data_IF_725704588585
#
_entry.id   IF_725704588585
#
_cell.length_a   1.000
_cell.length_b   1.000
_cell.length_c   1.000
_cell.angle_alpha   90.00
_cell.angle_beta   90.00
_cell.angle_gamma   90.00
#
_symmetry.space_group_name_H-M   'P 1'
#
loop_
_entity.id
_entity.type
_entity.pdbx_description
1 polymer ?
#
# COMPACT_ATOMS: atom_id res chain seq x y z
N UNK A 1 1.33 20.47 -54.88
CA UNK A 1 2.38 20.37 -53.84
C UNK A 1 2.91 21.87 -53.70
N UNK A 2 3.01 22.01 -52.27
CA UNK A 2 3.74 23.13 -51.66
C UNK A 2 4.72 23.48 -51.10
N UNK A 3 6.10 23.25 -51.84
CA UNK A 3 7.48 23.42 -51.86
C UNK A 3 8.07 24.99 -51.48
N UNK A 4 9.24 24.88 -50.90
CA UNK A 4 9.70 25.85 -50.43
C UNK A 4 11.32 25.37 -50.80
N UNK A 5 11.88 26.40 -51.54
CA UNK A 5 13.38 26.13 -51.87
C UNK A 5 14.10 26.60 -50.61
N UNK A 6 15.11 26.21 -50.13
CA UNK A 6 16.00 26.87 -49.44
C UNK A 6 16.93 26.51 -50.12
N UNK A 7 18.20 27.23 -50.06
CA UNK A 7 19.34 27.15 -50.67
C UNK A 7 19.70 26.35 -51.65
N UNK A 8 18.60 26.68 -52.81
CA UNK A 8 19.00 26.10 -54.11
C UNK A 8 18.84 24.52 -54.26
N UNK A 9 18.57 23.84 -53.54
CA UNK A 9 17.57 21.98 -53.32
C UNK A 9 16.40 22.44 -53.17
N UNK A 10 15.65 21.58 -53.67
CA UNK A 10 14.44 21.66 -53.55
C UNK A 10 14.26 20.15 -52.73
N UNK A 11 13.03 21.15 -51.36
CA UNK A 11 13.04 19.80 -50.52
C UNK A 11 11.31 19.61 -50.16
N UNK A 12 10.86 18.71 -49.90
CA UNK A 12 9.41 18.59 -49.57
C UNK A 12 8.79 18.57 -48.59
N UNK A 13 8.46 20.03 -47.95
CA UNK A 13 7.63 20.51 -46.62
C UNK A 13 6.80 19.72 -46.40
N UNK A 14 5.89 19.13 -47.55
CA UNK A 14 4.91 18.14 -47.73
C UNK A 14 4.93 17.33 -49.15
N UNK A 15 4.74 16.13 -48.72
CA UNK A 15 4.76 15.16 -49.95
C UNK A 15 2.87 14.44 -50.09
N UNK A 16 2.52 14.04 -50.81
CA UNK A 16 1.60 12.86 -51.46
C UNK A 16 2.26 11.68 -51.34
N UNK A 17 2.27 10.86 -50.94
CA UNK A 17 2.56 9.50 -51.81
C UNK A 17 1.42 8.65 -52.16
N UNK A 18 1.77 7.73 -53.26
CA UNK A 18 0.89 7.09 -54.50
C UNK A 18 -0.33 6.12 -53.26
N UNK A 19 0.01 5.58 -52.18
CA UNK A 19 -0.54 5.02 -51.32
C UNK A 19 -1.40 5.84 -50.53
N UNK A 20 -2.05 6.87 -51.01
CA UNK A 20 -2.69 8.12 -49.95
C UNK A 20 -2.09 8.16 -48.13
N UNK A 21 -1.08 8.82 -48.16
CA UNK A 21 -0.80 8.56 -47.31
C UNK A 21 -0.09 10.21 -47.51
N UNK A 22 -0.20 11.21 -46.46
CA UNK A 22 0.82 12.21 -46.10
C UNK A 22 1.79 12.36 -45.58
N UNK A 23 2.64 12.71 -45.99
CA UNK A 23 3.76 12.82 -45.08
C UNK A 23 4.89 14.45 -45.11
N UNK A 24 4.44 14.53 -43.92
CA UNK A 24 5.55 15.80 -43.71
C UNK A 24 6.85 15.82 -43.08
N UNK A 25 8.04 16.59 -43.52
CA UNK A 25 9.15 16.47 -43.01
C UNK A 25 9.80 15.28 -44.13
N UNK A 26 9.31 14.93 -45.06
CA UNK A 26 9.88 13.67 -45.77
C UNK A 26 11.60 12.97 -45.48
N UNK A 27 12.27 14.41 -45.72
CA UNK A 27 13.75 14.27 -45.85
C UNK A 27 14.25 13.95 -44.89
N UNK A 28 13.82 13.99 -43.40
CA UNK A 28 13.78 13.93 -42.15
C UNK A 28 14.72 14.81 -41.49
N UNK A 29 14.25 16.18 -42.15
CA UNK A 29 15.29 17.31 -41.24
C UNK A 29 15.16 17.62 -40.30
N UNK A 30 15.65 19.15 -39.51
CA UNK A 30 14.80 19.25 -38.14
C UNK A 30 14.16 20.38 -38.70
N UNK A 31 12.62 20.31 -38.80
CA UNK A 31 11.95 20.65 -39.17
C UNK A 31 10.74 20.58 -38.56
N UNK A 32 9.84 21.31 -37.48
CA UNK A 32 8.79 21.18 -36.92
C UNK A 32 7.60 21.42 -37.66
N UNK A 33 6.67 20.45 -37.43
CA UNK A 33 5.15 20.68 -37.38
C UNK A 33 4.23 21.32 -36.46
N UNK A 34 3.93 22.41 -37.00
CA UNK A 34 3.40 23.10 -35.54
C UNK A 34 2.06 23.48 -36.06
N UNK A 35 1.20 23.81 -35.24
CA UNK A 35 -0.10 24.27 -35.45
C UNK A 35 -0.29 25.03 -34.49
N UNK A 36 -0.82 26.36 -34.54
CA UNK A 36 -0.94 27.38 -33.35
C UNK A 36 -2.26 27.81 -33.11
N UNK A 37 -3.02 28.41 -32.14
CA UNK A 37 -3.93 29.27 -31.55
C UNK A 37 -3.83 30.12 -31.39
N UNK A 38 -5.10 31.34 -31.16
CA UNK A 38 -5.35 32.14 -31.63
C UNK A 38 -4.01 33.24 -30.05
N UNK A 39 -3.68 32.16 -29.66
CA UNK A 39 -3.14 32.56 -27.93
C UNK A 39 -2.33 31.77 -27.43
N UNK A 40 -2.13 30.33 -28.12
CA UNK A 40 -0.77 29.84 -27.83
C UNK A 40 -0.15 29.35 -29.08
N UNK A 41 1.13 29.41 -29.35
CA UNK A 41 1.88 29.46 -30.65
C UNK A 41 1.76 27.64 -30.58
N UNK A 42 1.93 27.05 -29.80
CA UNK A 42 1.87 25.72 -29.73
C UNK A 42 0.99 24.35 -29.18
N UNK A 43 0.10 25.15 -30.09
CA UNK A 43 -1.03 23.58 -29.66
C UNK A 43 -0.72 22.64 -29.96
N UNK A 44 -0.35 21.80 -30.85
CA UNK A 44 0.16 21.04 -31.17
C UNK A 44 1.67 21.03 -31.77
N UNK A 45 2.45 19.90 -31.43
CA UNK A 45 4.04 20.31 -32.25
C UNK A 45 4.57 19.11 -32.15
N UNK A 46 5.15 18.86 -33.57
CA UNK A 46 5.82 17.70 -33.72
C UNK A 46 7.44 18.55 -33.50
N UNK A 47 8.03 17.71 -32.74
CA UNK A 47 9.46 18.53 -32.86
C UNK A 47 10.47 17.41 -33.53
N UNK A 48 10.85 17.94 -34.60
CA UNK A 48 11.87 17.14 -35.44
C UNK A 48 13.26 16.82 -34.70
N UNK A 49 13.64 17.80 -33.99
CA UNK A 49 15.15 17.55 -33.70
C UNK A 49 15.35 16.34 -32.24
N UNK A 50 14.12 16.47 -31.58
CA UNK A 50 13.57 15.85 -30.60
C UNK A 50 12.98 14.80 -30.43
N UNK A 51 12.74 14.49 -31.34
CA UNK A 51 11.66 13.18 -31.95
C UNK A 51 10.62 12.95 -30.64
N UNK A 52 9.74 14.11 -30.61
CA UNK A 52 8.78 14.28 -29.54
C UNK A 52 7.34 15.22 -30.19
N UNK A 53 6.49 14.83 -29.51
CA UNK A 53 5.20 15.69 -29.47
C UNK A 53 4.68 16.34 -28.45
N UNK A 54 4.69 17.92 -28.65
CA UNK A 54 3.75 18.54 -27.71
C UNK A 54 2.68 18.96 -27.96
N UNK A 55 1.59 19.24 -26.94
CA UNK A 55 0.07 19.36 -26.70
C UNK A 55 -0.19 20.30 -25.93
N UNK A 56 0.09 21.39 -26.85
CA UNK A 56 -0.19 22.81 -25.31
C UNK A 56 1.07 23.77 -25.47
N UNK A 57 2.01 22.97 -25.30
CA UNK A 57 3.57 23.23 -25.31
C UNK A 57 4.70 23.03 -26.05
N UNK A 58 5.58 23.85 -26.35
CA UNK A 58 7.00 23.31 -27.18
C UNK A 58 7.55 21.94 -26.08
N UNK A 59 7.70 20.87 -26.63
CA UNK A 59 8.38 19.93 -26.13
C UNK A 59 9.75 20.20 -25.61
N UNK A 60 10.42 19.42 -24.57
CA UNK A 60 11.35 19.95 -24.53
C UNK A 60 12.21 18.66 -24.14
N UNK A 61 13.81 18.68 -24.02
CA UNK A 61 14.73 17.78 -24.11
C UNK A 61 14.72 16.74 -22.66
N UNK A 62 13.96 16.66 -21.73
CA UNK A 62 13.99 16.08 -20.70
C UNK A 62 13.50 14.82 -20.73
N UNK A 63 13.72 14.17 -21.15
CA UNK A 63 12.79 12.57 -21.92
C UNK A 63 11.71 12.56 -21.04
N UNK A 64 10.76 13.23 -20.87
CA UNK A 64 8.95 13.03 -20.50
C UNK A 64 8.62 13.40 -21.52
N UNK A 65 7.90 12.33 -22.18
CA UNK A 65 7.52 12.28 -23.70
C UNK A 65 5.97 12.96 -23.41
N UNK A 66 5.37 13.50 -24.32
CA UNK A 66 4.39 14.17 -24.70
C UNK A 66 2.94 14.15 -23.61
N UNK A 67 2.12 14.13 -23.10
CA UNK A 67 0.80 14.15 -22.72
C UNK A 67 0.02 13.93 -24.04
N UNK A 68 -0.46 13.04 -23.87
CA UNK A 68 -1.82 12.69 -25.15
C UNK A 68 -3.16 13.06 -25.01
N UNK A 69 -3.87 14.49 -25.05
CA UNK A 69 -5.32 14.67 -25.06
C UNK A 69 -6.05 13.98 -26.01
N UNK A 70 -7.01 13.23 -25.41
CA UNK A 70 -8.26 12.44 -25.32
C UNK A 70 -9.86 13.00 -25.47
N UNK A 71 -10.18 13.96 -26.57
CA UNK A 71 -11.03 14.74 -26.30
C UNK A 71 -12.57 13.73 -26.40
N UNK A 72 -13.36 13.67 -25.21
CA UNK A 72 -14.65 12.95 -25.05
C UNK A 72 -14.25 12.01 -24.39
N UNK A 73 -13.41 11.30 -23.85
CA UNK A 73 -13.02 10.33 -23.18
C UNK A 73 -13.05 10.46 -21.67
N UNK A 74 -12.80 11.80 -21.43
CA UNK A 74 -12.65 12.60 -19.68
C UNK A 74 -10.92 12.18 -19.25
N UNK A 75 -10.54 12.29 -19.77
CA UNK A 75 -8.91 12.30 -19.61
C UNK A 75 -8.26 13.49 -19.91
N UNK A 76 -8.05 13.85 -18.73
CA UNK A 76 -7.47 15.15 -19.31
C UNK A 76 -5.88 15.09 -18.66
N UNK A 77 -4.54 15.42 -19.40
CA UNK A 77 -3.75 15.61 -18.76
C UNK A 77 -2.36 16.82 -18.30
N UNK A 78 -2.63 16.83 -16.67
CA UNK A 78 -1.52 17.90 -16.76
C UNK A 78 -2.27 19.49 -16.54
N UNK A 79 -2.61 19.56 -15.19
CA UNK A 79 -3.32 21.67 -14.17
C UNK A 79 -2.26 21.74 -13.70
N UNK A 80 -1.25 22.47 -13.44
CA UNK A 80 -0.69 22.52 -12.33
C UNK A 80 0.92 21.88 -12.50
N UNK A 81 0.77 21.20 -11.15
CA UNK A 81 1.55 20.23 -10.93
C UNK A 81 1.03 18.69 -10.67
N UNK A 82 -0.02 18.96 -11.33
CA UNK A 82 -0.62 17.57 -11.09
C UNK A 82 -1.12 16.78 -12.48
N UNK A 83 -0.95 15.59 -12.36
CA UNK A 83 -1.79 14.39 -13.90
C UNK A 83 -3.07 14.31 -13.51
N UNK A 84 -4.31 13.88 -14.07
CA UNK A 84 -5.32 13.74 -14.08
C UNK A 84 -5.66 13.01 -14.96
N UNK A 85 -6.42 11.38 -14.38
CA UNK A 85 -6.86 10.14 -15.44
C UNK A 85 -8.45 10.45 -14.62
N UNK A 86 -9.99 10.90 -15.87
CA UNK A 86 -10.81 10.99 -15.62
C UNK A 86 -11.65 10.11 -15.86
N UNK A 87 -12.74 9.37 -15.59
CA UNK A 87 -13.80 8.90 -16.20
C UNK A 87 -15.41 9.66 -15.72
N UNK A 88 -15.88 10.04 -17.07
CA UNK A 88 -17.02 10.85 -16.45
C UNK A 88 -16.82 12.07 -15.68
N UNK A 89 -15.60 12.78 -15.44
CA UNK A 89 -15.73 13.99 -15.31
C UNK A 89 -14.78 14.78 -16.17
N UNK A 90 -14.95 16.02 -16.03
CA UNK A 90 -13.89 17.83 -17.37
C UNK A 90 -13.86 18.33 -16.14
N UNK A 91 -13.04 19.22 -16.29
CA UNK A 91 -12.87 20.43 -15.29
C UNK A 91 -13.03 21.70 -16.63
N UNK A 92 -14.02 22.62 -16.10
CA UNK A 92 -14.48 23.79 -16.94
C UNK A 92 -14.76 24.88 -15.53
N UNK A 93 -13.87 25.75 -15.00
CA UNK A 93 -13.69 26.75 -14.16
C UNK A 93 -14.45 25.68 -12.43
N UNK A 94 -14.75 24.65 -12.70
CA UNK A 94 -15.17 23.71 -11.69
C UNK A 94 -15.21 22.12 -13.07
N UNK A 95 -15.25 20.96 -11.75
CA UNK A 95 -15.22 19.77 -11.58
C UNK A 95 -17.05 19.97 -12.18
N UNK A 96 -17.35 19.11 -13.58
CA UNK A 96 -18.14 18.56 -13.93
C UNK A 96 -18.62 17.31 -14.46
N UNK A 97 -19.62 16.87 -14.34
CA UNK A 97 -19.81 15.68 -15.04
C UNK A 97 -20.45 15.70 -16.73
N UNK A 98 -19.37 14.58 -17.74
CA UNK A 98 -20.06 14.70 -19.06
C UNK A 98 -21.30 13.82 -19.41
N UNK A 99 -21.72 13.05 -18.60
CA UNK A 99 -23.00 12.48 -18.72
C UNK A 99 -23.61 12.18 -17.33
N UNK A 100 -24.88 11.95 -17.50
CA UNK A 100 -25.59 11.58 -16.19
C UNK A 100 -25.19 10.48 -15.55
N UNK A 101 -24.84 10.57 -14.59
CA UNK A 101 -24.25 9.32 -13.59
C UNK A 101 -22.53 10.01 -12.19
N UNK A 102 -22.39 8.90 -12.10
CA UNK A 102 -20.83 8.75 -11.40
C UNK A 102 -20.08 9.16 -11.78
N UNK A 103 -18.89 9.45 -11.50
CA UNK A 103 -17.88 9.88 -11.86
C UNK A 103 -16.52 8.95 -11.01
N UNK A 104 -15.16 8.70 -11.38
CA UNK A 104 -13.85 8.82 -10.93
C UNK A 104 -12.84 9.35 -11.39
N UNK A 105 -12.07 10.11 -10.62
CA UNK A 105 -11.10 10.38 -11.18
C UNK A 105 -9.02 10.16 -10.19
N UNK A 106 -8.34 9.55 -11.41
CA UNK A 106 -7.18 9.26 -10.51
C UNK A 106 -5.93 10.98 -10.55
N UNK A 107 -5.56 11.06 -9.53
CA UNK A 107 -4.83 12.14 -9.74
C UNK A 107 -3.40 11.81 -8.88
N UNK A 108 -2.56 12.14 -9.78
CA UNK A 108 -1.21 12.18 -9.63
C UNK A 108 -0.39 13.69 -8.94
N UNK A 109 -0.09 13.76 -8.20
CA UNK A 109 0.55 15.62 -7.59
C UNK A 109 1.69 14.95 -6.56
N UNK A 110 2.02 16.36 -6.20
CA UNK A 110 2.98 16.13 -4.99
C UNK A 110 2.74 15.49 -3.63
N UNK A 111 1.04 15.44 -3.65
CA UNK A 111 0.70 14.72 -2.68
C UNK A 111 0.57 12.99 -2.83
N UNK A 112 0.79 12.40 -3.62
CA UNK A 112 0.63 11.17 -4.28
C UNK A 112 -0.36 10.71 -5.14
N UNK A 113 -0.36 9.33 -4.90
CA UNK A 113 -1.11 8.77 -5.52
C UNK A 113 -3.03 8.52 -5.33
N UNK A 114 -3.49 9.35 -5.66
CA UNK A 114 -5.41 9.49 -5.20
C UNK A 114 -6.53 9.14 -6.30
N UNK A 115 -7.52 8.53 -5.41
CA UNK A 115 -8.66 7.91 -6.08
C UNK A 115 -9.97 8.22 -5.67
N UNK A 116 -10.55 9.39 -6.50
CA UNK A 116 -11.41 10.15 -6.31
C UNK A 116 -12.89 9.57 -6.91
N UNK A 117 -14.43 9.67 -6.11
CA UNK A 117 -15.11 9.68 -6.89
C UNK A 117 -16.16 10.95 -6.74
N UNK A 118 -17.17 10.90 -7.38
CA UNK A 118 -18.23 11.81 -7.03
C UNK A 118 -19.75 11.03 -7.33
N UNK A 119 -20.53 11.67 -6.50
CA UNK A 119 -21.87 11.26 -6.43
C UNK A 119 -22.30 11.11 -7.86
N UNK A 120 -23.72 10.76 -8.05
CA UNK A 120 -23.96 11.05 -9.59
C UNK A 120 -24.65 11.88 -9.68
N UNK A 121 -24.60 12.82 -10.91
CA UNK A 121 -24.78 14.12 -11.04
C UNK A 121 -25.98 14.23 -12.90
N UNK A 122 -26.40 15.35 -12.70
CA UNK A 122 -26.59 15.62 -14.35
C UNK A 122 -25.77 15.77 -14.90
N UNK A 123 -25.64 15.29 -16.81
CA UNK A 123 -24.93 16.19 -17.95
C UNK A 123 -24.45 17.34 -17.27
N UNK A 124 -23.18 18.18 -17.41
CA UNK A 124 -22.85 19.39 -17.31
C UNK A 124 -22.62 20.11 -15.74
N UNK A 125 -23.37 19.18 -14.94
CA UNK A 125 -23.53 19.91 -13.66
C UNK A 125 -21.96 19.62 -12.87
N UNK A 126 -22.10 20.49 -12.09
CA UNK A 126 -20.90 20.89 -11.20
C UNK A 126 -21.01 19.49 -10.17
N UNK A 127 -19.77 19.02 -9.81
CA UNK A 127 -19.39 17.80 -8.79
C UNK A 127 -18.26 18.04 -7.77
N UNK A 128 -18.53 17.65 -7.54
CA UNK A 128 -17.56 17.50 -6.00
C UNK A 128 -17.01 16.39 -6.01
N UNK A 129 -15.52 16.00 -6.05
CA UNK A 129 -14.79 15.49 -5.74
C UNK A 129 -14.18 14.72 -4.83
N UNK A 130 -14.35 13.67 -4.40
CA UNK A 130 -14.38 12.52 -2.72
C UNK A 130 -13.18 11.84 -2.81
N UNK A 131 -12.11 12.23 -2.22
CA UNK A 131 -10.93 11.34 -2.23
C UNK A 131 -11.39 9.99 -1.11
N UNK A 132 -11.12 8.98 -1.59
CA UNK A 132 -11.21 7.12 -1.59
C UNK A 132 -10.21 6.83 -0.78
N UNK A 133 -9.12 6.67 -1.73
CA UNK A 133 -7.79 6.09 -1.62
C UNK A 133 -6.71 7.44 -1.62
N UNK A 134 -5.65 7.25 -0.98
CA UNK A 134 -4.32 7.84 -1.32
C UNK A 134 -3.26 7.02 -1.16
N UNK A 135 -1.90 7.02 -1.92
CA UNK A 135 -0.50 6.56 -1.67
C UNK A 135 0.11 7.42 -1.59
N UNK A 136 0.49 7.48 -0.30
CA UNK A 136 1.69 9.01 -0.39
C UNK A 136 2.55 8.31 0.37
N UNK A 137 3.72 8.82 0.78
CA UNK A 137 4.70 8.51 1.65
C UNK A 137 4.63 7.77 2.54
N UNK A 138 3.77 8.30 3.52
CA UNK A 138 3.60 7.67 4.89
C UNK A 138 2.87 6.00 4.53
N UNK A 139 1.91 5.34 3.56
CA UNK A 139 1.61 4.46 3.48
C UNK A 139 0.32 4.55 2.63
N UNK A 140 -0.84 4.09 2.72
CA UNK A 140 -1.89 3.96 2.22
C UNK A 140 -2.79 4.74 2.82
N UNK A 141 -3.47 5.80 2.69
CA UNK A 141 -4.98 6.65 3.69
C UNK A 141 -6.25 6.19 3.02
N UNK A 142 -7.42 6.62 3.63
CA UNK A 142 -8.98 6.33 3.52
C UNK A 142 -9.52 7.67 3.61
N UNK A 143 -10.01 7.90 2.89
CA UNK A 143 -11.64 9.08 2.61
C UNK A 143 -10.71 10.58 2.57
N UNK A 144 -9.71 10.91 2.34
CA UNK A 144 -9.35 11.76 2.48
C UNK A 144 -8.16 12.25 3.85
N UNK A 145 -7.85 11.58 4.15
CA UNK A 145 -7.14 11.36 5.53
C UNK A 145 -5.83 11.93 5.43
N UNK A 146 -4.79 12.21 5.73
CA UNK A 146 -3.26 12.62 5.45
C UNK A 146 -2.62 12.27 6.46
N UNK A 147 -2.96 12.28 7.65
CA UNK A 147 -2.06 12.13 9.11
C UNK A 147 -1.57 10.53 8.58
N UNK A 148 -0.28 10.67 8.82
CA UNK A 148 0.87 9.40 8.73
C UNK A 148 0.32 8.18 9.56
N UNK A 149 -0.09 9.14 10.60
CA UNK A 149 -0.38 7.83 11.79
C UNK A 149 -1.75 7.16 11.43
N UNK A 150 -2.43 7.71 10.67
CA UNK A 150 -4.00 6.75 9.90
C UNK A 150 -3.54 6.32 8.94
N UNK A 151 -2.39 5.98 8.61
CA UNK A 151 -2.18 5.81 7.12
C UNK A 151 -1.83 3.77 7.33
N UNK A 152 -2.34 3.11 6.37
CA UNK A 152 -1.72 1.39 6.52
C UNK A 152 -0.38 1.53 5.64
N UNK A 153 0.74 1.43 6.85
CA UNK A 153 2.29 1.85 6.18
C UNK A 153 2.98 0.26 6.32
N UNK A 154 2.23 -0.59 6.79
CA UNK A 154 2.88 -2.00 6.65
C UNK A 154 2.13 -3.33 6.89
N UNK A 155 1.95 -4.41 5.89
CA UNK A 155 2.01 -5.44 5.91
C UNK A 155 2.87 -6.42 5.79
N UNK A 156 2.99 -7.60 6.58
CA UNK A 156 4.15 -8.61 6.86
C UNK A 156 3.27 -9.99 7.30
N UNK A 157 3.82 -10.75 6.41
CA UNK A 157 3.30 -12.33 7.13
C UNK A 157 4.74 -13.00 7.07
N UNK A 158 4.90 -13.75 7.73
CA UNK A 158 5.90 -15.03 7.95
C UNK A 158 6.13 -16.24 8.97
N UNK A 159 7.20 -17.41 9.37
CA UNK A 159 7.01 -17.84 10.24
C UNK A 159 7.67 -17.72 11.51
N UNK A 160 7.26 -18.27 12.24
CA UNK A 160 8.10 -18.20 13.59
C UNK A 160 8.53 -19.97 14.07
N UNK A 161 9.30 -19.64 15.32
CA UNK A 161 9.45 -20.86 16.37
C UNK A 161 9.34 -20.40 17.38
N UNK A 162 8.31 -21.11 17.89
CA UNK A 162 7.79 -20.91 19.51
C UNK A 162 8.89 -22.06 19.82
N UNK A 163 9.39 -21.87 21.11
CA UNK A 163 10.03 -22.44 21.79
C UNK A 163 9.59 -22.60 23.76
N UNK A 164 9.06 -23.43 24.00
CA UNK A 164 8.96 -24.06 25.20
C UNK A 164 10.30 -24.01 26.28
N UNK A 165 10.18 -22.68 26.92
CA UNK A 165 11.19 -22.74 28.66
C UNK A 165 10.20 -22.35 30.22
N UNK A 166 11.03 -22.84 30.88
CA UNK A 166 10.39 -22.32 32.20
C UNK A 166 11.59 -20.81 32.69
N UNK A 167 10.58 -20.07 33.14
CA UNK A 167 11.03 -19.00 33.86
C UNK A 167 12.42 -18.61 34.87
N UNK A 168 12.18 -20.19 35.10
CA UNK A 168 13.46 -19.63 36.71
C UNK A 168 14.68 -20.37 35.54
N UNK A 169 14.84 -21.74 35.72
CA UNK A 169 15.39 -22.35 33.98
C UNK A 169 15.03 -22.90 32.94
N UNK A 170 15.15 -22.13 31.64
CA UNK A 170 14.71 -22.42 30.70
C UNK A 170 14.82 -23.68 30.18
N UNK A 171 15.84 -24.78 30.30
CA UNK A 171 15.64 -25.92 29.93
C UNK A 171 16.97 -26.25 28.33
N UNK A 172 16.24 -27.15 28.28
CA UNK A 172 16.26 -27.45 26.87
C UNK A 172 15.32 -27.97 26.05
N UNK A 173 14.78 -27.62 25.03
CA UNK A 173 13.35 -27.65 24.14
C UNK A 173 13.90 -28.46 22.58
N UNK A 174 13.32 -29.52 22.37
CA UNK A 174 13.87 -30.52 21.12
C UNK A 174 12.44 -30.55 20.57
N UNK A 175 12.36 -29.69 19.39
CA UNK A 175 11.35 -29.20 18.79
C UNK A 175 11.25 -30.55 18.44
N UNK A 176 9.60 -30.86 18.17
CA UNK A 176 9.24 -32.31 17.32
C UNK A 176 8.89 -32.02 15.69
N UNK A 177 8.23 -32.87 14.42
CA UNK A 177 8.30 -32.21 13.34
C UNK A 177 7.34 -31.15 13.04
N UNK A 178 6.33 -30.95 13.50
CA UNK A 178 4.88 -29.87 14.17
C UNK A 178 5.39 -28.61 14.35
N UNK A 179 6.56 -28.83 14.95
CA UNK A 179 6.87 -27.62 15.70
C UNK A 179 6.88 -26.44 14.71
N UNK A 180 6.16 -25.09 15.04
CA UNK A 180 5.97 -23.95 14.29
C UNK A 180 5.00 -23.24 14.48
N UNK A 181 4.76 -22.08 13.87
CA UNK A 181 4.14 -20.84 13.96
C UNK A 181 4.32 -19.81 12.52
N UNK A 182 2.72 -19.37 12.15
CA UNK A 182 3.30 -18.12 11.39
C UNK A 182 2.47 -17.16 11.92
N UNK A 183 2.67 -15.88 11.26
CA UNK A 183 2.30 -14.71 11.31
C UNK A 183 1.45 -13.75 10.29
N UNK A 184 0.65 -12.46 10.93
CA UNK A 184 0.23 -11.63 10.01
C UNK A 184 0.54 -10.44 10.83
N UNK A 185 0.61 -9.43 10.19
CA UNK A 185 0.98 -7.91 10.95
C UNK A 185 0.35 -7.10 9.84
N UNK A 186 -0.63 -6.40 10.32
CA UNK A 186 -1.04 -5.30 9.59
C UNK A 186 -1.04 -4.03 10.36
N UNK A 187 -0.19 -2.92 10.15
CA UNK A 187 -0.22 -2.05 10.87
C UNK A 187 1.09 -2.46 12.69
N UNK A 188 0.44 -1.73 13.23
CA UNK A 188 0.78 -2.61 14.40
C UNK A 188 0.25 -3.58 15.09
N UNK A 189 -0.93 -3.81 14.16
CA UNK A 189 -1.82 -5.74 15.00
C UNK A 189 -0.71 -6.38 14.25
N UNK A 190 -0.41 -7.44 15.46
CA UNK A 190 -0.06 -8.75 14.79
C UNK A 190 -1.08 -9.92 15.37
N UNK A 191 -1.08 -11.24 14.99
CA UNK A 191 -1.43 -12.07 14.84
C UNK A 191 -0.70 -13.01 14.51
N UNK A 192 -0.55 -14.11 15.57
CA UNK A 192 0.65 -15.11 15.71
C UNK A 192 -0.25 -15.99 16.07
N UNK A 193 -0.05 -17.31 14.98
CA UNK A 193 -0.16 -19.43 15.60
C UNK A 193 0.43 -19.75 15.59
N UNK A 194 0.31 -20.57 16.76
CA UNK A 194 1.78 -21.34 17.07
C UNK A 194 0.90 -23.10 16.81
N UNK A 195 2.00 -24.14 16.68
CA UNK A 195 2.00 -25.27 17.36
C UNK A 195 3.39 -25.35 18.44
N UNK A 196 3.50 -25.49 19.21
CA UNK A 196 5.04 -25.59 20.05
C UNK A 196 4.58 -27.05 20.40
N UNK A 197 5.19 -27.97 19.44
CA UNK A 197 5.55 -29.39 19.76
C UNK A 197 6.85 -29.91 19.83
N UNK A 198 7.00 -30.60 20.62
CA UNK A 198 8.54 -30.70 21.34
C UNK A 198 8.51 -31.57 22.78
N UNK A 199 9.85 -31.83 22.98
CA UNK A 199 9.92 -32.47 24.22
C UNK A 199 11.19 -31.43 25.24
N UNK A 200 10.92 -31.13 26.57
CA UNK A 200 11.23 -30.00 27.14
C UNK A 200 12.08 -30.40 28.53
N UNK A 201 13.22 -30.30 28.80
CA UNK A 201 14.10 -31.45 29.68
C UNK A 201 15.02 -29.85 30.46
N UNK A 202 14.91 -30.20 31.67
CA UNK A 202 15.98 -29.36 32.61
C UNK A 202 15.23 -28.33 32.65
N UNK A 203 14.18 -27.73 32.25
CA UNK A 203 13.18 -26.43 32.94
C UNK A 203 12.88 -26.74 33.99
N UNK A 204 12.74 -25.18 34.78
CA UNK A 204 11.98 -25.06 35.87
C UNK A 204 10.98 -23.62 36.27
N UNK A 205 10.27 -23.56 36.99
CA UNK A 205 9.69 -22.24 37.28
C UNK A 205 8.59 -22.09 36.56
N UNK A 206 7.55 -21.29 35.84
CA UNK A 206 6.61 -20.71 34.94
C UNK A 206 6.72 -20.97 33.74
N UNK A 207 6.05 -22.03 32.88
CA UNK A 207 5.90 -22.33 31.47
C UNK A 207 5.43 -20.79 30.53
N UNK A 208 6.30 -20.62 29.94
CA UNK A 208 6.37 -19.48 28.59
C UNK A 208 6.56 -20.34 27.03
N UNK A 209 6.55 -19.81 26.33
CA UNK A 209 6.82 -19.39 24.88
C UNK A 209 7.35 -18.51 24.52
N UNK A 210 8.68 -18.84 23.94
CA UNK A 210 9.16 -17.72 23.18
C UNK A 210 9.29 -17.54 22.33
N UNK A 211 10.14 -16.54 21.05
CA UNK A 211 10.23 -16.50 19.87
C UNK A 211 9.17 -16.09 19.20
N UNK A 212 8.35 -14.89 20.04
CA UNK A 212 7.52 -14.03 18.84
C UNK A 212 7.87 -13.47 18.18
N UNK A 213 7.20 -13.29 17.12
CA UNK A 213 7.80 -12.11 15.54
C UNK A 213 8.28 -10.91 16.12
N UNK A 214 7.59 -10.41 16.97
CA UNK A 214 7.74 -9.14 17.42
C UNK A 214 7.75 -8.97 19.30
N UNK A 215 7.90 -7.92 19.36
CA UNK A 215 7.90 -7.67 20.92
C UNK A 215 6.95 -7.17 21.14
N UNK A 216 5.89 -6.99 22.28
CA UNK A 216 4.80 -6.64 22.47
C UNK A 216 4.71 -5.28 22.89
N UNK A 217 4.28 -4.33 22.23
CA UNK A 217 4.05 -2.82 22.36
C UNK A 217 4.24 -2.52 24.27
N UNK A 218 4.89 -1.42 24.47
CA UNK A 218 5.94 -0.99 25.37
C UNK A 218 5.01 -0.14 26.43
N UNK A 219 4.21 0.69 24.96
CA UNK A 219 3.38 1.79 25.99
C UNK A 219 2.20 2.00 25.21
N UNK A 220 1.18 2.13 25.59
CA UNK A 220 -0.43 2.64 24.74
C UNK A 220 -0.22 3.78 24.75
N UNK A 221 0.52 5.29 24.66
CA UNK A 221 0.45 6.54 25.15
C UNK A 221 -0.60 7.08 24.05
N UNK A 222 -1.72 6.17 23.52
CA UNK A 222 -2.50 7.53 22.68
C UNK A 222 -3.67 7.96 23.84
N UNK A 223 -3.74 8.06 25.20
CA UNK A 223 -4.27 8.83 26.11
C UNK A 223 -3.98 8.04 27.38
N UNK A 224 -2.83 8.02 27.55
CA UNK A 224 -2.27 7.58 28.97
C UNK A 224 -2.42 6.35 29.20
N UNK A 225 -3.15 5.81 29.09
CA UNK A 225 -3.78 4.13 29.56
C UNK A 225 -2.81 2.81 29.46
N UNK A 226 -2.30 2.80 30.55
CA UNK A 226 -1.20 1.51 30.70
C UNK A 226 -1.90 0.38 30.56
N UNK A 227 -2.63 -0.47 29.22
CA UNK A 227 -3.16 -1.54 29.12
C UNK A 227 -3.30 -2.55 28.16
N UNK A 228 -1.89 -2.45 27.66
CA UNK A 228 -2.78 -4.01 26.48
C UNK A 228 -1.96 -4.88 27.20
N UNK A 229 -2.59 -5.69 27.77
CA UNK A 229 -2.54 -7.34 27.85
C UNK A 229 -3.38 -7.75 26.70
N UNK A 230 -2.61 -8.32 26.19
CA UNK A 230 -3.39 -8.99 24.92
C UNK A 230 -3.57 -10.33 25.06
N UNK A 231 -4.54 -10.66 24.67
CA UNK A 231 -4.68 -12.46 25.01
C UNK A 231 -5.41 -13.21 23.48
N UNK A 232 -5.02 -14.52 23.49
CA UNK A 232 -5.80 -15.28 22.71
C UNK A 232 -6.84 -16.29 22.61
N UNK A 233 -6.61 -17.36 21.75
CA UNK A 233 -7.29 -18.40 22.34
C UNK A 233 -6.32 -19.67 22.43
N UNK A 234 -6.42 -20.76 23.51
CA UNK A 234 -6.23 -21.96 23.16
C UNK A 234 -6.72 -23.32 22.47
N UNK A 235 -6.49 -23.70 21.69
CA UNK A 235 -6.87 -24.67 21.27
C UNK A 235 -7.21 -26.36 21.40
N UNK A 236 -5.55 -26.30 22.10
CA UNK A 236 -5.11 -27.53 22.29
C UNK A 236 -3.78 -27.67 23.31
N UNK A 237 -3.88 -28.46 23.93
CA UNK A 237 -3.01 -28.29 25.86
C UNK A 237 -2.60 -30.10 25.98
N UNK A 238 -1.58 -30.32 25.62
CA UNK A 238 -0.58 -31.31 26.10
C UNK A 238 0.49 -31.39 26.63
N UNK A 239 0.25 -31.81 27.89
CA UNK A 239 2.03 -31.98 28.65
C UNK A 239 2.11 -31.14 30.05
N UNK A 240 0.73 -30.56 30.49
CA UNK A 240 0.96 -30.05 31.78
C UNK A 240 -0.20 -30.26 32.67
N UNK A 241 -0.02 -30.69 33.57
CA UNK A 241 -1.18 -31.40 34.65
C UNK A 241 -2.06 -30.28 35.30
N UNK A 242 -2.22 -29.21 34.62
CA UNK A 242 -3.11 -27.92 35.20
C UNK A 242 -4.40 -27.44 34.02
N UNK A 243 -4.97 -26.96 34.45
CA UNK A 243 -6.59 -26.38 33.81
C UNK A 243 -6.06 -24.80 33.37
N UNK A 244 -5.87 -25.28 31.71
CA UNK A 244 -5.07 -23.68 31.44
C UNK A 244 -6.16 -23.35 30.90
N UNK A 245 -6.54 -21.70 30.62
CA UNK A 245 -7.26 -20.71 30.59
C UNK A 245 -7.31 -20.38 29.09
N UNK A 246 -5.74 -19.94 29.14
CA UNK A 246 -5.15 -19.08 28.19
C UNK A 246 -3.99 -18.87 27.50
N UNK A 247 -3.40 -17.68 26.83
CA UNK A 247 -2.47 -16.93 26.24
C UNK A 247 -2.79 -15.50 26.85
N UNK A 248 -1.33 -15.64 27.48
CA UNK A 248 -1.42 -13.57 28.23
C UNK A 248 -0.80 -13.40 27.79
N UNK A 249 -0.08 -12.04 27.17
CA UNK A 249 0.73 -11.77 27.22
C UNK A 249 1.09 -10.30 27.60
N UNK A 250 2.45 -9.64 28.48
CA UNK A 250 2.04 -8.13 29.41
C UNK A 250 2.90 -7.51 28.17
N UNK A 251 2.75 -6.05 28.30
CA UNK A 251 3.31 -4.51 27.15
C UNK A 251 5.22 -5.32 27.78
N UNK A 252 5.94 -5.11 26.66
CA UNK A 252 6.75 -5.39 26.69
C UNK A 252 7.69 -6.37 26.35
N UNK A 253 6.24 -7.94 26.56
CA UNK A 253 7.07 -9.39 26.58
C UNK A 253 7.21 -9.63 24.76
N UNK A 254 8.36 -10.52 24.81
CA UNK A 254 8.96 -11.44 24.12
C UNK A 254 8.35 -12.59 23.70
N UNK A 255 7.43 -13.34 24.97
CA UNK A 255 6.75 -14.41 24.78
C UNK A 255 5.76 -14.35 25.14
N UNK A 256 5.07 -15.69 25.52
CA UNK A 256 3.72 -15.89 25.59
C UNK A 256 3.22 -16.83 27.01
N UNK A 257 2.99 -15.87 28.05
CA UNK A 257 2.57 -16.75 29.12
C UNK A 257 1.25 -17.58 29.12
N UNK A 258 0.80 -18.49 30.22
CA UNK A 258 -0.34 -18.97 30.16
C UNK A 258 -0.97 -18.56 31.89
N UNK A 259 -2.30 -19.11 31.60
CA UNK A 259 -2.98 -18.75 33.07
C UNK A 259 -3.75 -19.65 33.22
N UNK A 260 -3.81 -20.31 33.89
CA UNK A 260 -4.99 -21.32 34.71
C UNK A 260 -5.79 -20.62 36.04
N UNK A 261 -6.71 -21.26 35.79
CA UNK A 261 -7.80 -20.78 36.89
C UNK A 261 -8.14 -22.19 37.61
N UNK A 262 -8.05 -22.50 39.15
CA UNK A 262 -8.61 -23.45 40.08
C UNK A 262 -9.63 -22.92 41.10
N UNK A 263 -10.84 -21.74 40.25
CA UNK A 263 -12.17 -21.80 40.21
C UNK A 263 -12.00 -21.14 41.90
N UNK A 264 -10.93 -20.57 42.72
CA UNK A 264 -10.89 -20.00 43.47
C UNK A 264 -10.23 -19.36 44.28
N UNK A 265 -9.28 -18.82 43.31
CA UNK A 265 -8.38 -17.80 43.27
C UNK A 265 -7.89 -16.86 41.75
N UNK A 266 -7.23 -15.79 41.93
CA UNK A 266 -6.78 -15.25 41.24
C UNK A 266 -6.02 -15.98 40.02
N UNK A 267 -6.30 -16.17 38.50
CA UNK A 267 -5.04 -16.96 38.00
C UNK A 267 -4.13 -17.27 38.33
N UNK A 268 -3.56 -18.51 38.32
CA UNK A 268 -2.21 -19.01 38.59
C UNK A 268 -1.39 -19.08 37.02
N UNK A 269 0.09 -19.22 36.95
CA UNK A 269 0.70 -19.55 35.96
C UNK A 269 1.14 -21.12 36.18
N UNK A 270 1.00 -21.90 34.94
CA UNK A 270 1.33 -23.30 35.13
C UNK A 270 2.73 -23.36 35.20
N UNK A 271 3.11 -24.15 36.28
CA UNK A 271 4.73 -24.53 36.51
C UNK A 271 5.26 -25.91 35.07
N UNK A 272 6.13 -25.49 34.81
CA UNK A 272 7.02 -26.09 33.28
C UNK A 272 7.03 -27.51 33.73
N UNK A 273 6.60 -28.64 33.09
CA UNK A 273 7.34 -29.70 32.69
C UNK A 273 8.12 -30.58 32.21
N UNK A 274 9.09 -31.42 32.76
CA UNK A 274 10.05 -32.12 31.98
C UNK A 274 9.37 -33.05 30.99
N UNK A 275 8.58 -32.69 30.14
CA UNK A 275 8.28 -34.06 29.20
C UNK A 275 7.92 -33.41 27.90
N UNK A 276 7.51 -34.58 26.95
CA UNK A 276 6.57 -34.13 25.35
C UNK A 276 5.52 -33.04 25.50
N UNK A 277 5.51 -31.85 24.78
CA UNK A 277 4.50 -30.94 24.87
C UNK A 277 4.26 -31.21 23.45
N UNK A 278 2.25 -30.53 23.53
CA UNK A 278 1.99 -30.24 22.36
C UNK A 278 0.81 -29.15 22.68
N UNK A 279 1.62 -28.03 21.92
CA UNK A 279 0.59 -26.50 22.39
C UNK A 279 0.25 -25.88 20.79
N UNK A 280 -0.99 -25.80 20.88
CA UNK A 280 -1.99 -25.02 19.84
C UNK A 280 -2.81 -23.47 20.29
N UNK A 281 -2.01 -22.52 20.08
CA UNK A 281 -2.94 -21.16 20.25
C UNK A 281 -2.45 -20.57 19.07
N UNK A 282 -3.48 -19.63 19.20
CA UNK A 282 -2.83 -18.30 18.55
C UNK A 282 -3.16 -16.76 19.44
N UNK A 283 -2.60 -15.82 19.15
CA UNK A 283 -2.70 -14.64 19.72
C UNK A 283 -2.96 -13.31 19.20
N UNK A 284 -3.41 -12.40 19.31
CA UNK A 284 -3.54 -11.16 19.03
C UNK A 284 -2.48 -10.05 19.84
N UNK A 285 -1.78 -9.47 19.43
CA UNK A 285 -1.41 -8.12 20.21
C UNK A 285 -1.06 -7.42 19.16
N UNK A 286 -0.13 -5.69 19.96
CA UNK A 286 0.10 -4.75 19.16
C UNK A 286 1.78 -4.65 19.58
N UNK A 287 2.05 -3.99 18.34
CA UNK A 287 3.89 -3.79 18.89
C UNK A 287 4.37 -2.24 18.07
N UNK A 288 5.11 -1.71 18.88
CA UNK A 288 5.81 -0.67 18.44
C UNK A 288 6.04 -0.06 17.43
#
# INVERSE_FOLDING_TARGET
EISTLISGTQSDAISVEGGGTIVINQDGVDRDFRVEGNSNGNMFVVDASNDTIGIGTQPNNNNLSPAVHFVNGGTQFGYGDAMYITGNTYYNNSWKAIATGAGATMVLDSAGFKFLTNASASANSAVSLSEKVRIQPAGISFNGDSAAANCLDDYEEGAWTPVIVGMTATGSFSPGAANGGFYVKIGRQVTAWMNANGTLSGASGIMNVTGLPFPVATSTTANGKNALYSTGSLQYWHGAGADVMGPLMTPGATQIYFHTYNGTSNGSQPSVSNQAHNLHCFVTYYTD
#
